data_IF_959111263661
#
_entry.id   IF_959111263661
#
_cell.length_a   1.000
_cell.length_b   1.000
_cell.length_c   1.000
_cell.angle_alpha   90.00
_cell.angle_beta   90.00
_cell.angle_gamma   90.00
#
_symmetry.space_group_name_H-M   'P 1'
#
loop_
_entity.id
_entity.type
_entity.pdbx_description
1 polymer ?
#
# COMPACT_ATOMS: atom_id res chain seq x y z
N UNK A 1 4.42 23.70 13.78
CA UNK A 1 4.13 23.15 12.40
C UNK A 1 4.89 22.77 11.42
N UNK A 2 4.84 21.59 11.21
CA UNK A 2 6.01 21.14 10.16
C UNK A 2 5.67 21.36 9.31
N UNK A 3 6.38 22.08 8.17
CA UNK A 3 6.69 21.74 7.15
C UNK A 3 7.34 21.32 5.87
N UNK A 4 6.48 20.92 5.00
CA UNK A 4 7.10 19.82 3.93
C UNK A 4 7.45 20.34 2.57
N UNK A 5 8.92 20.70 2.38
CA UNK A 5 9.26 21.36 0.87
C UNK A 5 9.35 20.43 -0.60
N UNK A 6 8.57 20.50 -1.62
CA UNK A 6 8.64 20.10 -2.49
C UNK A 6 9.44 20.71 -4.00
N UNK A 7 9.97 20.08 -4.29
CA UNK A 7 10.55 20.32 -5.46
C UNK A 7 9.88 20.04 -6.84
N UNK A 8 8.82 20.75 -7.34
CA UNK A 8 8.14 19.93 -8.37
C UNK A 8 8.69 20.39 -10.07
N UNK A 9 8.65 19.45 -10.87
CA UNK A 9 9.04 19.53 -11.98
C UNK A 9 8.02 18.35 -13.20
N UNK A 10 7.93 18.53 -14.35
CA UNK A 10 7.38 17.60 -14.57
C UNK A 10 8.30 15.94 -14.78
N UNK A 11 9.00 16.03 -14.25
CA UNK A 11 9.90 14.85 -14.32
C UNK A 11 9.28 14.23 -12.42
N UNK A 12 8.81 14.88 -11.58
CA UNK A 12 8.46 15.00 -10.13
C UNK A 12 7.65 15.61 -9.70
N UNK A 13 6.30 14.96 -10.10
CA UNK A 13 4.64 15.71 -9.61
C UNK A 13 4.63 15.53 -8.14
N UNK A 14 4.56 16.48 -7.76
CA UNK A 14 4.35 16.57 -6.10
C UNK A 14 3.46 15.04 -5.22
N UNK A 15 2.63 14.39 -6.21
CA UNK A 15 2.20 13.14 -5.50
C UNK A 15 3.01 12.47 -5.35
N UNK A 16 3.85 12.14 -6.56
CA UNK A 16 4.92 11.43 -6.35
C UNK A 16 5.86 11.47 -5.11
N UNK A 17 6.53 12.50 -4.94
CA UNK A 17 7.60 12.98 -4.35
C UNK A 17 6.95 12.88 -2.83
N UNK A 18 5.51 13.03 -2.62
CA UNK A 18 4.59 12.83 -1.10
C UNK A 18 4.73 11.27 -1.13
N UNK A 19 4.45 10.10 -2.13
CA UNK A 19 4.55 9.33 -1.87
C UNK A 19 5.49 8.07 -1.61
N UNK A 20 6.54 8.78 -2.18
CA UNK A 20 8.45 7.86 -2.11
C UNK A 20 8.39 8.78 -0.21
N UNK A 21 7.94 9.96 0.63
CA UNK A 21 8.31 10.50 1.80
C UNK A 21 7.41 9.52 2.71
N UNK A 22 6.43 8.53 2.14
CA UNK A 22 5.48 7.65 3.28
C UNK A 22 4.34 8.55 3.40
N UNK A 23 4.00 9.70 2.65
CA UNK A 23 2.63 10.93 2.80
C UNK A 23 2.22 10.53 1.41
N UNK A 24 0.95 10.87 2.11
CA UNK A 24 -0.52 10.75 1.09
C UNK A 24 -0.15 11.87 -0.04
N UNK A 25 -0.24 11.34 -1.52
CA UNK A 25 -0.51 12.02 -2.54
C UNK A 25 -1.28 13.05 -2.15
N UNK A 26 -2.46 13.11 -1.97
CA UNK A 26 -3.11 14.31 -2.23
C UNK A 26 -3.69 14.14 -0.72
N UNK A 27 -4.01 14.81 0.66
CA UNK A 27 -4.39 15.32 1.77
C UNK A 27 -6.03 15.71 1.02
N UNK A 28 -6.49 14.37 0.98
CA UNK A 28 -8.27 14.44 0.68
C UNK A 28 -8.71 15.73 1.57
N UNK A 29 -9.69 16.86 1.13
CA UNK A 29 -10.67 17.52 1.58
C UNK A 29 -11.06 16.96 2.99
N UNK A 30 -11.62 16.18 2.12
CA UNK A 30 -12.58 15.12 3.31
C UNK A 30 -11.79 13.37 3.09
N UNK A 31 -10.97 12.85 4.03
CA UNK A 31 -10.16 11.45 4.08
C UNK A 31 -11.51 10.75 4.62
N UNK A 32 -12.53 9.82 3.76
CA UNK A 32 -13.27 8.68 4.28
C UNK A 32 -12.02 7.46 4.80
N UNK A 33 -10.87 7.13 3.88
CA UNK A 33 -10.26 5.76 4.11
C UNK A 33 -9.00 6.18 3.40
N UNK A 34 -7.80 5.82 4.73
CA UNK A 34 -7.04 6.20 4.16
C UNK A 34 -6.12 4.63 4.34
N UNK A 35 -5.71 4.22 3.00
CA UNK A 35 -5.14 2.67 2.74
C UNK A 35 -3.91 2.52 2.26
N UNK A 36 -2.87 2.17 2.85
CA UNK A 36 -1.74 1.81 2.23
C UNK A 36 -1.76 1.47 1.26
N UNK A 37 -0.61 1.86 0.26
CA UNK A 37 -0.14 1.45 -1.17
C UNK A 37 0.10 0.49 -1.52
N UNK A 38 0.92 -0.29 -0.16
CA UNK A 38 1.03 -2.28 -0.20
C UNK A 38 -0.17 -2.55 -0.02
N UNK A 39 -1.22 -2.35 0.86
CA UNK A 39 -2.39 -3.23 1.26
C UNK A 39 -3.18 -3.23 -0.75
N UNK A 40 -2.96 -1.73 -1.60
CA UNK A 40 -3.75 -1.73 -2.68
C UNK A 40 -2.98 -3.32 -3.37
N UNK A 41 -1.71 -2.96 -3.80
CA UNK A 41 -0.76 -4.33 -4.13
C UNK A 41 -1.45 -5.41 -3.92
N UNK A 42 -1.84 -5.27 -2.69
CA UNK A 42 -1.78 -6.71 -1.99
C UNK A 42 -3.01 -7.31 -2.32
N UNK A 43 -4.26 -6.99 -1.89
CA UNK A 43 -5.71 -6.68 -2.35
C UNK A 43 -5.63 -6.55 -4.32
N UNK A 44 -4.61 -6.36 -5.14
CA UNK A 44 -4.99 -6.20 -6.02
C UNK A 44 -4.37 -7.84 -6.40
N UNK A 45 -3.34 -8.46 -5.83
CA UNK A 45 -2.91 -9.55 -6.53
C UNK A 45 -3.55 -10.84 -5.78
N UNK A 46 -4.35 -10.84 -4.40
CA UNK A 46 -5.60 -11.18 -4.18
C UNK A 46 -6.58 -11.39 -5.05
N UNK A 47 -7.01 -10.39 -5.71
CA UNK A 47 -8.29 -10.56 -6.55
C UNK A 47 -7.80 -11.14 -7.30
N UNK A 48 -6.81 -11.18 -8.32
CA UNK A 48 -6.03 -11.69 -9.50
C UNK A 48 -5.99 -13.55 -9.70
N UNK A 49 -5.79 -13.68 -8.28
CA UNK A 49 -5.67 -15.25 -7.14
C UNK A 49 -6.81 -15.45 -6.79
N UNK A 50 -7.86 -14.89 -6.88
CA UNK A 50 -9.66 -15.10 -5.88
C UNK A 50 -10.25 -16.36 -6.97
N UNK A 51 -9.48 -17.07 -7.09
CA UNK A 51 -9.87 -19.10 -7.08
C UNK A 51 -10.48 -19.12 -5.98
N UNK A 52 -11.63 -19.93 -6.06
CA UNK A 52 -12.46 -20.12 -4.93
C UNK A 52 -11.90 -21.14 -3.67
N UNK A 53 -10.57 -21.30 -3.06
CA UNK A 53 -9.89 -22.04 -2.69
C UNK A 53 -9.21 -21.12 -0.90
N UNK A 54 -9.78 -21.20 -0.31
CA UNK A 54 -9.73 -20.72 0.94
C UNK A 54 -8.02 -20.75 1.52
N UNK A 55 -7.54 -21.52 1.17
CA UNK A 55 -6.08 -22.08 1.34
C UNK A 55 -5.26 -21.07 0.70
N UNK A 56 -5.71 -20.65 -0.71
CA UNK A 56 -4.93 -19.46 -1.65
C UNK A 56 -4.75 -18.03 -1.31
N UNK A 57 -6.01 -17.74 -0.69
CA UNK A 57 -6.23 -16.87 0.24
C UNK A 57 -5.06 -16.46 1.60
N UNK A 58 -5.07 -17.22 2.34
CA UNK A 58 -4.04 -17.57 3.41
C UNK A 58 -2.69 -17.48 2.96
N UNK A 59 -2.77 -18.56 2.10
CA UNK A 59 -1.12 -18.47 1.42
C UNK A 59 -0.58 -17.08 0.96
N UNK A 60 -1.12 -16.39 -0.25
CA UNK A 60 -1.17 -15.10 -0.94
C UNK A 60 -1.14 -14.01 0.60
N UNK A 61 -1.67 -14.37 1.92
CA UNK A 61 -1.81 -13.68 3.05
C UNK A 61 -0.63 -13.52 3.31
N UNK A 62 -0.24 -14.89 3.97
CA UNK A 62 1.05 -15.36 4.40
C UNK A 62 2.44 -14.46 3.73
N UNK A 63 2.55 -14.86 2.43
CA UNK A 63 3.67 -14.48 1.69
C UNK A 63 3.46 -12.66 1.38
N UNK A 64 2.38 -12.52 1.42
CA UNK A 64 2.66 -10.98 1.96
C UNK A 64 3.11 -9.95 2.47
N UNK A 65 2.79 -10.26 3.96
CA UNK A 65 2.93 -10.41 5.29
C UNK A 65 4.58 -10.87 5.50
N UNK A 66 4.43 -11.75 4.88
CA UNK A 66 6.15 -11.92 4.65
C UNK A 66 7.33 -11.67 4.47
N UNK A 67 7.04 -10.66 3.25
CA UNK A 67 7.73 -9.95 2.33
C UNK A 67 7.57 -8.37 2.97
N UNK A 68 6.80 -8.02 3.82
CA UNK A 68 6.68 -7.27 4.68
C UNK A 68 7.42 -6.93 6.37
N UNK A 69 7.77 -8.35 6.23
CA UNK A 69 8.91 -8.57 7.72
C UNK A 69 7.52 -9.29 8.69
N UNK A 70 6.52 -9.29 8.54
CA UNK A 70 5.68 -9.91 9.44
C UNK A 70 5.43 -11.45 9.03
N UNK A 71 6.01 -12.24 10.02
CA UNK A 71 5.77 -13.85 9.68
C UNK A 71 4.59 -13.94 10.91
N UNK A 72 3.52 -14.71 10.34
CA UNK A 72 2.28 -15.73 10.81
C UNK A 72 2.87 -17.27 10.60
N UNK A 73 3.89 -17.28 11.70
CA UNK A 73 3.52 -19.31 12.08
C UNK A 73 1.82 -19.61 12.31
N UNK A 74 1.42 -19.95 11.07
CA UNK A 74 0.22 -20.81 11.59
C UNK A 74 0.08 -22.18 11.82
N UNK A 75 0.07 -22.45 13.30
CA UNK A 75 0.34 -23.49 14.19
C UNK A 75 -0.62 -24.75 13.50
#
# INVERSE_FOLDING_TARGET
LNYVQLHICPCAPAPVQLVKWGLFPCSPVYPALAVSLDMLEFVSTLFVHLAPNETAWADALTSFLARQGHVFEVQ
#
